data_IF_088670235261
#
_entry.id   IF_088670235261
#
_cell.length_a   1.000
_cell.length_b   1.000
_cell.length_c   1.000
_cell.angle_alpha   90.00
_cell.angle_beta   90.00
_cell.angle_gamma   90.00
#
_symmetry.space_group_name_H-M   'P 1'
#
loop_
_entity.id
_entity.type
_entity.pdbx_description
1 polymer ?
#
# COMPACT_ATOMS: atom_id res chain seq x y z
N UNK A 1 -12.39 13.76 -4.15
CA UNK A 1 -11.16 12.50 -4.05
C UNK A 1 -10.84 12.35 -5.94
N UNK A 2 -9.31 12.72 -5.89
CA UNK A 2 -9.09 12.54 -7.31
C UNK A 2 -8.65 10.57 -7.05
N UNK A 3 -9.46 9.93 -8.59
CA UNK A 3 -9.59 8.76 -8.93
C UNK A 3 -8.19 8.29 -8.53
N UNK A 4 -6.88 8.77 -8.03
CA UNK A 4 -5.10 8.25 -8.10
C UNK A 4 -4.96 6.27 -7.85
N UNK A 5 -5.73 6.17 -6.88
CA UNK A 5 -5.29 4.91 -6.43
C UNK A 5 -5.81 3.51 -7.20
N UNK A 6 -5.41 2.48 -7.22
CA UNK A 6 -5.99 0.87 -7.86
C UNK A 6 -6.69 0.79 -7.88
N UNK A 7 -7.82 0.64 -8.47
CA UNK A 7 -9.94 0.37 -8.56
C UNK A 7 -8.97 -0.80 -8.07
N UNK A 8 -10.21 -1.55 -6.69
CA UNK A 8 -10.11 -2.46 -6.74
C UNK A 8 -11.96 -2.66 -6.55
N UNK A 9 -12.78 -4.02 -6.70
CA UNK A 9 -14.23 -4.55 -6.43
C UNK A 9 -13.80 -5.53 -5.86
N UNK A 10 -15.18 -5.30 -4.78
CA UNK A 10 -15.60 -6.02 -3.78
C UNK A 10 -16.92 -6.64 -3.76
N UNK A 11 -16.50 -8.19 -3.71
CA UNK A 11 -17.32 -9.20 -4.05
C UNK A 11 -17.81 -9.85 -2.43
N UNK A 12 -19.10 -10.13 -2.39
CA UNK A 12 -20.25 -10.74 -1.52
C UNK A 12 -20.03 -12.23 -2.03
N UNK A 13 -19.38 -12.88 -0.98
CA UNK A 13 -19.59 -14.54 -1.65
C UNK A 13 -20.67 -14.77 -0.74
N UNK A 14 -21.55 -15.99 -0.74
CA UNK A 14 -22.74 -16.64 -0.03
C UNK A 14 -22.31 -17.33 1.66
N UNK A 15 -21.17 -17.17 1.62
CA UNK A 15 -20.05 -18.02 2.66
C UNK A 15 -20.33 -17.01 3.62
N UNK A 16 -20.45 -15.68 3.00
CA UNK A 16 -20.62 -14.60 3.92
C UNK A 16 -18.88 -13.79 4.21
N UNK A 17 -17.80 -14.19 3.23
CA UNK A 17 -16.67 -13.59 2.84
C UNK A 17 -16.54 -12.21 1.90
N UNK A 18 -16.22 -11.55 1.92
CA UNK A 18 -16.12 -10.38 1.24
C UNK A 18 -14.57 -10.79 0.70
N UNK A 19 -14.57 -10.53 -0.46
CA UNK A 19 -13.41 -11.10 -1.52
C UNK A 19 -13.28 -9.43 -2.07
N UNK A 20 -12.06 -8.87 -1.89
CA UNK A 20 -11.53 -7.90 -2.54
C UNK A 20 -10.60 -8.16 -4.29
N UNK A 21 -10.85 -7.65 -4.88
CA UNK A 21 -10.28 -8.42 -6.58
C UNK A 21 -9.84 -7.14 -6.76
N UNK A 22 -8.63 -7.20 -7.44
CA UNK A 22 -8.03 -5.83 -8.05
C UNK A 22 -8.79 -5.80 -9.73
N UNK A 23 -9.32 -4.48 -10.14
CA UNK A 23 -9.38 -4.16 -11.38
C UNK A 23 -8.50 -4.61 -12.57
N UNK A 24 -6.93 -4.68 -12.25
CA UNK A 24 -6.25 -4.75 -13.47
C UNK A 24 -6.32 -6.55 -13.58
N UNK A 25 -6.93 -7.55 -13.23
CA UNK A 25 -7.10 -8.71 -12.97
C UNK A 25 -8.35 -9.11 -13.96
N UNK A 26 -9.23 -7.94 -14.52
CA UNK A 26 -10.75 -7.80 -14.85
C UNK A 26 -10.18 -6.49 -16.08
N UNK A 27 -9.27 -6.96 -17.28
CA UNK A 27 -9.07 -5.66 -18.10
C UNK A 27 -8.48 -6.99 -19.42
N UNK A 28 -9.27 -6.50 -20.21
CA UNK A 28 -10.05 -7.46 -21.07
C UNK A 28 -8.67 -7.04 -22.41
N UNK A 29 -7.49 -5.96 -22.35
CA UNK A 29 -6.22 -6.68 -23.09
C UNK A 29 -5.23 -7.55 -22.61
N UNK A 30 -5.69 -8.31 -21.96
CA UNK A 30 -4.72 -9.20 -20.95
C UNK A 30 -4.68 -10.05 -22.57
N UNK A 31 -3.25 -10.85 -22.63
CA UNK A 31 -3.19 -11.31 -24.13
C UNK A 31 -3.05 -13.01 -23.68
N UNK A 32 -3.24 -13.88 -24.35
CA UNK A 32 -3.47 -15.09 -23.78
C UNK A 32 -1.91 -15.83 -24.70
N UNK A 33 -1.08 -14.87 -25.69
CA UNK A 33 -0.27 -15.70 -25.63
C UNK A 33 1.00 -14.14 -25.24
N UNK A 34 2.03 -13.60 -24.26
CA UNK A 34 2.57 -12.97 -23.82
C UNK A 34 3.26 -12.16 -25.77
N UNK A 35 3.23 -10.96 -25.32
CA UNK A 35 4.30 -10.45 -26.82
C UNK A 35 4.67 -9.08 -25.82
N UNK A 36 5.95 -9.43 -26.88
CA UNK A 36 6.89 -7.82 -26.21
C UNK A 36 6.42 -6.67 -25.99
N UNK A 37 5.46 -5.93 -26.96
CA UNK A 37 4.55 -4.76 -26.49
C UNK A 37 3.81 -5.49 -25.57
N UNK A 38 3.30 -6.03 -24.76
CA UNK A 38 2.48 -6.19 -23.22
C UNK A 38 3.36 -6.81 -22.40
N UNK A 39 4.23 -6.79 -22.80
CA UNK A 39 5.44 -6.81 -21.41
C UNK A 39 5.81 -5.76 -21.09
N UNK A 40 6.68 -4.75 -22.42
CA UNK A 40 6.10 -3.59 -22.08
C UNK A 40 5.40 -2.44 -21.38
N UNK A 41 4.20 -2.94 -21.57
CA UNK A 41 3.23 -2.43 -20.89
C UNK A 41 2.44 -3.03 -19.26
N UNK A 42 3.52 -4.48 -18.79
CA UNK A 42 3.44 -5.14 -17.84
C UNK A 42 1.71 -5.60 -17.74
N UNK A 43 1.41 -6.21 -18.61
CA UNK A 43 0.04 -6.51 -18.16
C UNK A 43 0.11 -7.96 -18.11
N UNK A 44 -0.68 -8.23 -17.38
CA UNK A 44 -0.97 -9.89 -16.53
C UNK A 44 -1.82 -10.52 -17.90
N UNK A 45 -0.58 -11.92 -17.81
CA UNK A 45 -1.60 -12.95 -19.59
C UNK A 45 -2.67 -13.20 -18.60
N UNK A 46 -3.43 -13.88 -19.85
CA UNK A 46 -4.63 -13.93 -19.09
C UNK A 46 -4.75 -15.61 -18.92
N UNK A 47 -5.59 -15.51 -17.44
CA UNK A 47 -5.62 -16.71 -17.00
C UNK A 47 -7.09 -17.15 -16.58
N UNK A 48 -8.01 -18.07 -17.17
CA UNK A 48 -9.19 -18.34 -17.28
C UNK A 48 -9.68 -18.72 -15.74
N UNK A 49 -8.62 -19.03 -14.96
CA UNK A 49 -9.11 -19.47 -13.51
C UNK A 49 -9.00 -18.00 -12.79
N UNK A 50 -9.74 -17.49 -12.33
CA UNK A 50 -9.51 -16.56 -10.89
C UNK A 50 -9.34 -17.70 -9.52
N UNK A 51 -8.19 -17.29 -9.29
CA UNK A 51 -8.23 -17.83 -8.18
C UNK A 51 -8.38 -16.85 -6.50
N UNK A 52 -9.22 -17.74 -5.68
CA UNK A 52 -9.81 -17.13 -4.68
C UNK A 52 -8.72 -17.29 -3.36
N UNK A 53 -8.04 -16.92 -3.10
CA UNK A 53 -6.92 -17.04 -1.96
C UNK A 53 -7.97 -16.41 -0.57
N UNK A 54 -7.71 -16.95 -0.11
CA UNK A 54 -8.26 -16.36 1.75
C UNK A 54 -7.59 -14.83 1.98
N UNK A 55 -6.27 -14.98 1.53
CA UNK A 55 -5.50 -13.14 2.10
C UNK A 55 -6.31 -12.44 1.56
N UNK A 56 -6.91 -12.50 0.21
CA UNK A 56 -7.97 -11.72 -0.07
C UNK A 56 -9.19 -11.11 0.52
N UNK A 57 -9.67 -11.52 1.50
CA UNK A 57 -10.80 -11.60 2.53
C UNK A 57 -10.04 -10.47 3.08
N UNK A 58 -11.37 -9.66 2.90
CA UNK A 58 -11.40 -7.81 3.49
C UNK A 58 -11.78 -8.56 5.51
N UNK A 59 -13.13 -9.09 5.53
CA UNK A 59 -13.48 -9.90 7.00
C UNK A 59 -13.02 -10.78 7.55
N UNK A 60 -11.80 -10.66 8.03
CA UNK A 60 -11.08 -12.31 9.00
C UNK A 60 -11.75 -12.49 9.51
N UNK A 61 -12.18 -13.52 10.04
CA UNK A 61 -13.27 -14.74 10.33
C UNK A 61 -14.39 -13.95 10.66
N UNK A 62 -14.91 -12.71 10.58
CA UNK A 62 -15.90 -11.92 10.21
C UNK A 62 -17.06 -12.07 8.96
N UNK A 63 -17.85 -13.12 9.54
CA UNK A 63 -18.61 -13.47 8.12
C UNK A 63 -19.73 -12.64 8.16
N UNK A 64 -20.57 -11.87 7.41
CA UNK A 64 -21.60 -11.04 7.23
C UNK A 64 -22.81 -12.28 6.55
N UNK A 65 -23.80 -12.76 7.83
CA UNK A 65 -24.69 -13.50 7.27
C UNK A 65 -25.79 -12.82 6.12
N UNK A 66 -26.32 -13.70 5.19
CA UNK A 66 -27.24 -13.09 4.05
C UNK A 66 -26.56 -11.19 3.57
N UNK A 67 -25.94 -11.24 2.88
CA UNK A 67 -24.88 -10.08 2.55
C UNK A 67 -26.00 -9.52 1.35
N UNK A 68 -26.82 -8.47 1.74
CA UNK A 68 -27.68 -7.74 0.31
C UNK A 68 -26.96 -6.69 0.02
N UNK A 69 -26.17 -6.05 -0.07
CA UNK A 69 -25.21 -4.87 -0.58
C UNK A 69 -23.71 -4.75 0.24
N UNK A 70 -23.25 -4.10 -0.90
CA UNK A 70 -21.71 -3.10 -0.15
C UNK A 70 -22.07 -1.79 -0.65
N UNK A 71 -21.47 -0.98 0.40
CA UNK A 71 -21.35 0.33 0.02
C UNK A 71 -20.15 0.62 0.65
N UNK A 72 -19.50 1.51 -0.27
CA UNK A 72 -18.06 2.28 -0.64
C UNK A 72 -18.15 3.52 -0.55
N UNK A 73 -17.56 4.21 0.24
CA UNK A 73 -17.26 5.83 0.42
C UNK A 73 -15.54 6.21 0.19
N UNK A 74 -15.17 7.35 -0.36
CA UNK A 74 -13.71 7.95 0.14
C UNK A 74 -13.66 8.49 1.18
N UNK A 75 -12.63 8.26 1.68
CA UNK A 75 -11.89 8.74 2.44
C UNK A 75 -10.96 9.94 2.53
N UNK A 76 -10.92 10.84 3.21
CA UNK A 76 -10.31 12.11 3.35
C UNK A 76 -8.99 11.69 2.99
N UNK A 77 -8.32 10.63 2.69
CA UNK A 77 -6.80 9.90 2.41
C UNK A 77 -7.30 9.51 1.17
N UNK A 78 -6.48 9.81 -0.05
CA UNK A 78 -6.58 9.42 -1.34
C UNK A 78 -6.54 7.86 -1.29
N UNK A 79 -5.31 6.82 -0.61
CA UNK A 79 -4.98 5.55 -0.49
C UNK A 79 -6.17 4.38 -0.04
N UNK A 80 -6.91 5.72 0.58
CA UNK A 80 -7.89 4.63 1.91
C UNK A 80 -9.57 4.70 1.24
N UNK A 81 -10.53 3.75 1.24
CA UNK A 81 -11.67 3.39 0.83
C UNK A 81 -12.06 2.80 2.41
N UNK A 82 -13.60 3.69 2.29
CA UNK A 82 -14.63 3.11 3.56
C UNK A 82 -15.67 2.38 2.72
N UNK A 83 -15.83 0.80 3.50
CA UNK A 83 -16.22 -0.68 2.72
C UNK A 83 -17.75 -0.94 4.01
N UNK A 84 -18.64 -0.62 3.72
CA UNK A 84 -20.54 -0.93 4.40
C UNK A 84 -20.25 -2.23 4.02
N UNK A 85 -20.46 -3.24 4.42
CA UNK A 85 -21.27 -4.48 4.24
C UNK A 85 -22.42 -4.84 5.07
N UNK A 86 -23.66 -4.97 4.14
CA UNK A 86 -24.79 -4.86 5.29
C UNK A 86 -25.86 -6.27 4.82
N UNK A 87 -26.19 -6.35 5.10
CA UNK A 87 -27.47 -8.16 5.23
C UNK A 87 -28.17 -8.19 6.39
N UNK A 88 -28.11 -9.47 7.15
CA UNK A 88 -28.52 -9.55 8.45
C UNK A 88 -27.47 -8.96 9.39
N UNK A 89 -26.21 -9.20 9.28
CA UNK A 89 -25.37 -8.40 10.05
C UNK A 89 -24.93 -7.04 9.60
N UNK A 90 -23.58 -5.78 10.23
CA UNK A 90 -23.31 -5.07 9.48
C UNK A 90 -22.08 -4.89 9.90
N UNK A 91 -21.16 -4.77 8.50
CA UNK A 91 -19.44 -5.03 8.87
C UNK A 91 -19.31 -3.66 8.08
N UNK A 92 -18.18 -2.92 9.06
CA UNK A 92 -17.49 -1.86 8.34
C UNK A 92 -16.00 -1.75 8.44
N UNK A 93 -15.44 -1.83 7.50
CA UNK A 93 -13.42 -1.74 7.18
C UNK A 93 -13.24 -0.65 6.86
N UNK A 94 -12.17 -0.41 6.63
CA UNK A 94 -11.17 0.37 6.01
C UNK A 94 -10.35 -0.72 4.92
N UNK A 95 -10.09 -0.35 4.00
CA UNK A 95 -9.67 -0.92 2.35
C UNK A 95 -8.52 -0.02 2.15
N UNK A 96 -7.46 -0.51 1.92
CA UNK A 96 -5.97 -0.17 1.41
C UNK A 96 -5.74 -0.88 0.03
N UNK A 97 -6.46 -0.38 -0.99
CA UNK A 97 -5.99 -1.14 -2.65
C UNK A 97 -4.48 -0.88 -3.03
N UNK A 98 -4.13 -0.50 -2.53
CA UNK A 98 -2.41 0.03 -3.59
C UNK A 98 -1.53 0.47 -2.11
N UNK A 99 -1.86 -0.19 -0.82
CA UNK A 99 -1.17 -0.10 0.11
C UNK A 99 -1.24 1.29 -0.01
N UNK A 100 -1.29 1.53 2.10
CA UNK A 100 -1.21 3.09 2.20
C UNK A 100 -0.22 4.04 2.43
N UNK A 101 -0.03 4.70 0.84
CA UNK A 101 1.57 5.23 0.54
C UNK A 101 0.86 7.00 1.06
N UNK A 102 -0.22 7.43 1.29
CA UNK A 102 -0.27 8.77 1.82
C UNK A 102 -0.17 8.87 3.34
N UNK A 103 0.89 7.53 4.08
CA UNK A 103 0.76 7.46 5.58
C UNK A 103 2.13 7.13 5.52
N UNK A 104 2.80 7.42 6.79
CA UNK A 104 3.92 7.19 7.07
C UNK A 104 3.71 5.15 7.50
N UNK A 105 4.62 4.39 7.09
CA UNK A 105 4.65 3.06 7.82
C UNK A 105 4.42 3.16 9.00
N UNK A 106 3.60 1.88 9.20
CA UNK A 106 3.37 1.34 10.68
C UNK A 106 4.97 1.03 11.34
N UNK A 107 5.77 0.67 10.64
CA UNK A 107 7.21 -0.08 11.12
C UNK A 107 8.04 0.98 10.93
N UNK A 108 7.92 1.97 10.69
CA UNK A 108 8.77 2.99 10.69
C UNK A 108 10.09 3.23 11.92
N UNK A 109 11.31 2.92 11.33
CA UNK A 109 12.36 3.03 12.66
C UNK A 109 12.65 4.36 12.94
N UNK A 110 12.10 4.93 13.84
CA UNK A 110 11.96 6.12 14.40
C UNK A 110 13.30 6.42 15.24
N UNK A 111 13.74 5.16 15.60
CA UNK A 111 15.22 5.15 16.49
C UNK A 111 16.09 5.38 15.72
N UNK A 112 16.15 4.50 14.18
CA UNK A 112 17.69 4.26 13.26
C UNK A 112 17.94 6.13 13.11
N UNK A 113 16.95 5.91 12.74
CA UNK A 113 16.79 7.51 11.83
C UNK A 113 17.38 9.14 12.83
N UNK A 114 16.99 8.85 14.27
CA UNK A 114 17.32 9.85 14.82
C UNK A 114 18.45 9.34 15.62
N UNK A 115 18.78 8.47 15.81
CA UNK A 115 20.47 8.13 16.22
C UNK A 115 21.37 8.40 14.68
N UNK A 116 21.00 8.20 13.61
CA UNK A 116 21.74 8.50 12.16
C UNK A 116 21.84 10.19 12.08
N UNK A 117 21.09 10.81 12.18
CA UNK A 117 20.92 12.53 12.52
C UNK A 117 21.94 12.75 13.35
N UNK A 118 21.62 12.55 14.71
CA UNK A 118 22.80 12.78 16.12
C UNK A 118 23.80 12.05 15.66
N UNK A 119 24.33 11.50 15.16
CA UNK A 119 25.58 10.61 14.53
C UNK A 119 26.26 11.64 13.49
N UNK A 120 25.49 12.35 12.60
CA UNK A 120 26.14 13.27 11.87
C UNK A 120 26.32 14.31 12.35
N UNK A 121 25.31 14.71 13.17
CA UNK A 121 25.99 16.30 14.11
C UNK A 121 27.01 16.34 14.55
N UNK A 122 27.60 15.27 15.50
CA UNK A 122 28.30 15.16 16.12
C UNK A 122 29.57 14.84 15.34
N UNK A 123 29.59 14.15 14.25
CA UNK A 123 30.70 13.77 13.37
C UNK A 123 31.27 15.56 12.75
N UNK A 124 30.10 15.95 12.61
CA UNK A 124 30.20 17.31 11.27
C UNK A 124 30.99 18.50 12.96
N UNK A 125 30.73 18.52 13.54
CA UNK A 125 30.77 19.43 15.04
C UNK A 125 32.51 19.02 15.09
N UNK A 126 32.60 17.89 15.50
CA UNK A 126 34.31 17.06 15.55
C UNK A 126 35.20 17.52 14.16
N UNK A 127 34.42 17.17 13.16
CA UNK A 127 35.16 17.45 12.04
C UNK A 127 35.39 19.21 11.80
N UNK A 128 35.03 19.69 11.76
CA UNK A 128 34.23 21.23 11.77
C UNK A 128 35.93 21.52 12.61
N UNK A 129 36.03 20.86 14.28
CA UNK A 129 37.03 21.59 15.19
C UNK A 129 38.57 20.94 14.47
N UNK A 130 38.38 19.91 14.39
CA UNK A 130 39.67 18.73 13.48
C UNK A 130 40.31 20.29 12.75
N UNK A 131 39.75 20.38 12.02
CA UNK A 131 39.85 20.91 9.99
C UNK A 131 40.02 22.59 10.74
N UNK A 132 39.71 23.30 11.77
CA UNK A 132 40.03 24.24 12.51
C UNK A 132 41.52 24.59 12.84
N UNK A 133 41.91 23.18 13.70
CA UNK A 133 42.78 23.08 14.28
C UNK A 133 43.97 22.75 13.34
N UNK A 134 43.52 22.25 12.20
CA UNK A 134 44.39 21.56 11.17
C UNK A 134 44.79 22.48 10.19
N UNK A 135 43.94 23.62 10.21
CA UNK A 135 44.09 25.14 9.19
C UNK A 135 45.24 25.77 10.11
N UNK A 136 45.07 25.82 11.44
CA UNK A 136 45.71 26.38 11.80
C UNK A 136 47.35 26.38 12.22
N UNK A 137 47.26 25.29 12.61
CA UNK A 137 48.41 24.07 12.25
C UNK A 137 49.64 24.33 11.33
N UNK A 138 48.90 24.71 9.89
CA UNK A 138 49.00 24.54 8.56
C UNK A 138 49.57 26.34 8.21
N UNK A 139 48.87 27.18 9.09
CA UNK A 139 48.99 28.45 8.87
C UNK A 139 50.38 29.54 9.16
N UNK A 140 50.46 28.24 10.84
CA UNK A 140 51.72 28.86 11.51
C UNK A 140 53.14 27.52 11.67
N UNK A 141 53.18 27.50 10.06
CA UNK A 141 54.41 27.06 9.72
C UNK A 141 54.73 27.37 8.74
#
# INVERSE_FOLDING_TARGET
MRGSTELAKAVGLPSGAILSLPKALLDPRRPEVPTEQTREENLIPYSPDVQIHAERFINYNQTISRMRGIYTAPSGLESTCLVVAYGLDIYQTRVYPSKQFDVLKDDYDYVLISSVLFGLVFATMITKRLAQVKLLNRVWR
#
